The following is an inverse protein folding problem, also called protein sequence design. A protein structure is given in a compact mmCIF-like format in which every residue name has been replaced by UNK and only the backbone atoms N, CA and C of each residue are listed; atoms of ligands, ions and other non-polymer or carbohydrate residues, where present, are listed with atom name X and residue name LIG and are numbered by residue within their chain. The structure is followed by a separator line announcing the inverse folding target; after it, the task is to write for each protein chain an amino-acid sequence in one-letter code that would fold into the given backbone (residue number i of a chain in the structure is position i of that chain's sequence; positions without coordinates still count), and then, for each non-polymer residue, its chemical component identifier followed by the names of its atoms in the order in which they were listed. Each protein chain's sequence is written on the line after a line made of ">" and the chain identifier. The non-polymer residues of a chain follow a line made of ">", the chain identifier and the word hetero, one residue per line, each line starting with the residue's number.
data_IF_032468091308
#
_entry.id   IF_032468091308
#
_cell.length_a   1.000
_cell.length_b   1.000
_cell.length_c   1.000
_cell.angle_alpha   90.00
_cell.angle_beta   90.00
_cell.angle_gamma   90.00
#
_symmetry.space_group_name_H-M   'P 1'
#
loop_
_entity.id
_entity.type
_entity.pdbx_description
1 polymer ?
#
# COMPACT_ATOMS: atom_id res chain seq x y z
N UNK A 1 43.61 -46.46 27.37
CA UNK A 1 43.62 -45.52 26.33
C UNK A 1 41.86 -44.98 26.34
N UNK A 2 41.39 -44.39 27.40
CA UNK A 2 40.07 -43.74 28.07
C UNK A 2 40.39 -42.74 28.29
N UNK A 3 41.63 -42.00 28.68
CA UNK A 3 41.71 -40.53 28.99
C UNK A 3 41.85 -39.59 27.43
N UNK A 4 42.27 -39.70 26.31
CA UNK A 4 42.04 -38.86 25.18
C UNK A 4 40.56 -38.47 24.65
N UNK A 5 39.58 -39.80 24.60
CA UNK A 5 38.60 -39.39 24.74
C UNK A 5 37.45 -38.43 25.17
N UNK A 6 37.75 -38.18 26.66
CA UNK A 6 37.31 -36.98 27.25
C UNK A 6 37.33 -36.04 26.85
N UNK A 7 39.10 -35.74 26.74
CA UNK A 7 39.01 -34.15 26.39
C UNK A 7 38.66 -33.72 25.15
N UNK A 8 38.59 -34.85 23.98
CA UNK A 8 37.26 -34.38 22.88
C UNK A 8 36.13 -34.77 23.09
N UNK A 9 35.40 -35.22 23.83
CA UNK A 9 34.18 -34.79 23.73
C UNK A 9 33.74 -33.75 24.47
N UNK A 10 34.68 -33.24 25.60
CA UNK A 10 34.69 -31.86 26.28
C UNK A 10 34.54 -30.74 25.33
N UNK A 11 35.83 -30.73 24.49
CA UNK A 11 35.90 -29.61 23.18
C UNK A 11 35.06 -29.71 22.61
N UNK A 12 34.53 -30.70 21.68
CA UNK A 12 33.51 -30.88 20.82
C UNK A 12 31.61 -30.38 21.74
N UNK A 13 31.52 -30.63 22.57
CA UNK A 13 30.43 -29.92 23.40
C UNK A 13 30.53 -28.32 23.66
N UNK A 14 31.63 -27.81 23.77
CA UNK A 14 31.49 -26.73 24.32
C UNK A 14 31.79 -25.81 23.04
N UNK A 15 32.44 -26.54 21.77
CA UNK A 15 31.98 -25.67 20.53
C UNK A 15 30.75 -25.96 19.71
N UNK A 16 30.05 -26.89 20.09
CA UNK A 16 28.40 -27.06 19.65
C UNK A 16 27.69 -25.74 20.74
N UNK A 17 27.64 -25.74 21.61
CA UNK A 17 27.21 -24.66 22.37
C UNK A 17 27.54 -23.37 22.48
N UNK A 18 28.91 -23.21 21.06
CA UNK A 18 28.72 -21.30 20.89
C UNK A 18 28.45 -21.53 19.54
N UNK A 19 28.16 -22.52 18.95
CA UNK A 19 27.43 -21.90 17.44
C UNK A 19 25.39 -22.14 17.26
N UNK A 20 25.01 -22.27 18.72
CA UNK A 20 23.64 -22.03 19.05
C UNK A 20 23.11 -20.63 19.44
N UNK A 21 24.14 -19.66 19.98
CA UNK A 21 24.32 -18.51 19.50
C UNK A 21 23.98 -17.31 18.94
N UNK A 22 23.63 -17.99 17.59
CA UNK A 22 23.52 -16.79 15.80
C UNK A 22 22.05 -16.89 15.99
N UNK A 23 21.26 -17.01 16.52
CA UNK A 23 19.48 -17.05 16.44
C UNK A 23 19.28 -15.57 16.13
N UNK A 24 19.08 -14.92 15.30
CA UNK A 24 18.36 -13.89 15.44
C UNK A 24 17.46 -13.71 16.50
N UNK A 25 17.76 -12.79 17.67
CA UNK A 25 16.45 -12.49 18.19
C UNK A 25 15.77 -11.45 17.77
N UNK A 26 14.57 -11.78 16.57
CA UNK A 26 13.70 -10.65 16.32
C UNK A 26 13.02 -9.71 17.88
N UNK A 27 13.80 -8.62 17.97
CA UNK A 27 13.31 -8.08 18.92
C UNK A 27 11.69 -8.06 19.17
N UNK A 28 11.35 -8.19 20.18
CA UNK A 28 9.43 -8.49 20.62
C UNK A 28 9.44 -6.84 20.47
N UNK A 29 9.30 -6.69 19.19
CA UNK A 29 8.10 -5.69 19.00
C UNK A 29 7.08 -5.79 19.25
N UNK A 30 6.17 -5.55 20.52
CA UNK A 30 4.87 -5.65 20.80
C UNK A 30 4.30 -4.26 19.71
N UNK A 31 3.47 -4.65 19.24
CA UNK A 31 3.16 -4.08 17.73
C UNK A 31 1.76 -3.64 18.50
N UNK A 32 1.10 -4.59 19.88
CA UNK A 32 -0.29 -3.79 20.52
C UNK A 32 -0.34 -2.62 20.84
N UNK A 33 0.55 -1.99 21.01
CA UNK A 33 0.66 -0.56 21.50
C UNK A 33 1.21 0.44 20.56
N UNK A 34 1.62 0.53 19.07
CA UNK A 34 2.01 0.77 18.29
C UNK A 34 1.23 2.10 17.62
N UNK A 35 0.24 1.92 17.72
CA UNK A 35 -1.25 2.79 17.40
C UNK A 35 -0.73 3.75 18.22
N UNK A 36 -0.99 3.60 19.79
CA UNK A 36 -1.03 4.80 20.86
C UNK A 36 0.65 5.33 20.59
N UNK A 37 1.37 4.83 20.55
CA UNK A 37 2.64 5.63 20.41
C UNK A 37 2.79 6.42 19.38
N UNK A 38 1.94 5.58 17.98
CA UNK A 38 2.49 6.91 17.14
C UNK A 38 1.19 7.97 17.39
N UNK A 39 0.08 7.94 17.93
CA UNK A 39 -0.23 9.09 18.46
C UNK A 39 0.34 9.92 19.43
N UNK A 40 1.04 9.15 20.06
CA UNK A 40 2.08 10.12 21.44
C UNK A 40 3.11 10.67 20.11
N UNK A 41 3.71 9.95 19.44
CA UNK A 41 4.71 10.89 18.23
C UNK A 41 4.08 11.22 17.22
N UNK A 42 3.09 11.69 16.83
CA UNK A 42 2.49 13.04 15.91
C UNK A 42 2.12 14.13 17.22
N UNK A 43 1.97 14.15 18.15
CA UNK A 43 1.72 15.00 18.98
C UNK A 43 2.83 15.93 19.42
N UNK A 44 3.72 15.24 19.53
CA UNK A 44 5.66 15.85 19.63
C UNK A 44 5.78 16.07 18.41
N UNK A 45 5.35 15.72 16.69
CA UNK A 45 6.12 16.03 15.66
C UNK A 45 7.33 15.31 15.24
N UNK A 46 7.19 13.72 16.07
CA UNK A 46 8.76 12.70 15.47
C UNK A 46 7.67 12.23 14.75
N UNK A 47 8.07 12.62 13.59
CA UNK A 47 7.15 11.74 12.19
C UNK A 47 7.84 10.85 11.53
N UNK A 48 9.48 11.16 11.96
CA UNK A 48 10.53 9.61 11.48
C UNK A 48 10.43 8.77 12.23
N UNK A 49 10.34 8.94 13.16
CA UNK A 49 10.44 7.90 14.40
C UNK A 49 9.01 6.88 14.28
N UNK A 50 7.76 7.86 14.24
CA UNK A 50 6.59 7.04 13.81
C UNK A 50 6.71 6.92 12.64
N UNK A 51 7.15 6.98 11.51
CA UNK A 51 7.27 5.93 9.96
C UNK A 51 8.20 4.56 10.23
N UNK A 52 9.29 4.46 11.36
CA UNK A 52 9.95 3.51 11.61
C UNK A 52 8.96 2.56 12.27
N UNK A 53 8.30 3.28 13.34
CA UNK A 53 7.33 2.44 14.47
C UNK A 53 6.43 1.84 13.39
N UNK A 54 5.44 2.25 13.15
CA UNK A 54 4.49 1.85 12.17
C UNK A 54 4.95 0.40 11.13
N UNK A 55 6.08 1.01 10.27
CA UNK A 55 6.31 0.10 9.31
C UNK A 55 6.97 -1.27 10.12
N UNK A 56 7.52 -1.15 11.07
CA UNK A 56 7.83 -2.62 11.61
C UNK A 56 6.76 -3.45 12.15
N UNK A 57 5.42 -2.77 11.99
CA UNK A 57 4.57 -3.47 12.81
C UNK A 57 3.39 -3.53 11.46
N UNK A 58 3.32 -2.62 10.24
CA UNK A 58 2.57 -3.31 9.41
C UNK A 58 3.07 -3.84 8.19
N UNK A 59 2.37 -4.80 7.32
CA UNK A 59 1.12 -5.14 7.73
C UNK A 59 0.35 -5.88 8.74
N UNK A 60 1.00 -6.84 9.18
CA UNK A 60 0.58 -8.18 9.82
C UNK A 60 0.89 -8.17 11.11
N UNK A 61 1.32 -7.08 11.86
CA UNK A 61 1.58 -7.02 13.26
C UNK A 61 0.71 -6.21 14.39
N UNK A 62 -0.29 -5.43 13.37
CA UNK A 62 -1.58 -4.48 13.64
C UNK A 62 -2.64 -5.44 12.99
N UNK A 63 -3.89 -5.75 13.74
CA UNK A 63 -4.69 -6.67 13.66
C UNK A 63 -5.65 -5.76 12.75
N UNK A 64 -6.32 -6.49 12.02
CA UNK A 64 -7.21 -5.59 10.91
C UNK A 64 -8.68 -4.84 11.49
N UNK A 65 -9.11 -3.63 11.12
CA UNK A 65 -10.06 -3.25 11.31
C UNK A 65 -9.64 -1.71 11.48
N UNK A 66 -10.25 -1.17 12.71
CA UNK A 66 -10.37 0.27 12.94
C UNK A 66 -8.75 0.72 13.60
N UNK A 67 -8.06 0.20 14.12
CA UNK A 67 -6.74 -0.10 14.81
C UNK A 67 -5.91 0.35 13.26
N UNK A 68 -5.76 -0.53 12.39
CA UNK A 68 -4.87 -0.86 11.07
C UNK A 68 -5.22 0.89 10.13
N UNK A 69 -6.21 0.83 10.38
CA UNK A 69 -6.88 1.66 9.28
C UNK A 69 -6.32 3.12 10.12
N UNK A 70 -6.33 3.35 11.32
CA UNK A 70 -5.88 4.78 12.12
C UNK A 70 -4.32 4.85 12.11
N UNK A 71 -3.69 3.54 12.21
CA UNK A 71 -2.08 3.11 11.66
C UNK A 71 -1.89 3.95 10.41
N UNK A 72 -2.30 2.96 9.52
CA UNK A 72 -2.35 3.69 8.07
C UNK A 72 -2.37 5.36 7.45
N UNK A 73 -3.62 5.95 8.50
CA UNK A 73 -4.28 7.25 8.14
C UNK A 73 -2.69 8.18 9.40
N UNK A 74 -1.95 7.59 10.24
CA UNK A 74 -0.84 8.16 10.92
C UNK A 74 0.32 8.20 9.95
N UNK A 75 0.73 6.80 9.25
CA UNK A 75 1.67 6.97 8.23
C UNK A 75 1.84 7.70 7.25
N UNK A 76 0.38 7.53 6.95
CA UNK A 76 0.07 9.00 5.57
C UNK A 76 0.49 10.12 5.97
N UNK A 77 -0.29 10.59 7.25
CA UNK A 77 0.24 12.08 8.34
C UNK A 77 2.05 11.94 8.01
N UNK A 78 2.61 10.98 8.53
CA UNK A 78 4.20 11.19 8.86
C UNK A 78 4.39 11.25 7.78
N UNK A 79 4.31 10.35 6.61
CA UNK A 79 5.03 11.10 5.23
C UNK A 79 4.88 11.79 4.53
N UNK A 80 3.63 12.66 4.44
CA UNK A 80 3.17 13.66 4.61
C UNK A 80 4.18 15.16 4.91
N UNK A 81 4.54 15.09 6.40
CA UNK A 81 5.08 16.06 7.19
C UNK A 81 6.60 15.48 6.60
N UNK A 82 7.35 14.68 6.20
CA UNK A 82 8.40 14.23 5.74
C UNK A 82 8.51 14.42 4.37
N UNK A 83 7.49 15.10 3.40
CA UNK A 83 7.37 15.46 2.09
C UNK A 83 7.15 14.02 1.03
N UNK A 84 7.21 13.20 1.38
CA UNK A 84 7.33 12.07 0.89
C UNK A 84 5.75 11.53 0.29
N UNK A 85 5.31 12.37 -0.53
CA UNK A 85 4.02 12.27 -0.73
C UNK A 85 4.07 11.01 -1.56
N UNK A 86 4.51 10.34 -2.60
CA UNK A 86 4.33 9.07 -3.30
C UNK A 86 4.27 8.35 -2.30
N UNK A 87 5.09 7.90 -1.38
CA UNK A 87 4.70 6.91 -0.05
C UNK A 87 3.26 7.11 0.81
N UNK A 88 3.10 8.73 1.25
CA UNK A 88 2.04 8.88 1.78
C UNK A 88 0.74 8.47 1.00
N UNK A 89 0.62 8.65 -0.23
CA UNK A 89 0.02 8.14 -1.46
C UNK A 89 -0.25 6.82 -1.13
N UNK A 90 0.31 5.72 -1.30
CA UNK A 90 0.37 4.15 -0.96
C UNK A 90 -0.45 4.02 0.60
N UNK A 91 0.06 4.21 1.63
CA UNK A 91 -0.26 4.30 2.32
C UNK A 91 -1.90 4.97 2.71
N UNK A 92 -2.58 6.16 2.38
CA UNK A 92 -3.85 6.20 1.72
C UNK A 92 -4.64 5.44 1.17
N UNK A 93 -3.65 5.10 0.27
CA UNK A 93 -4.20 3.69 -1.09
C UNK A 93 -4.68 2.64 0.22
N UNK A 94 -3.88 2.06 0.80
CA UNK A 94 -3.72 1.04 1.78
C UNK A 94 -5.25 1.27 2.71
N UNK A 95 -4.88 2.41 3.51
CA UNK A 95 -5.95 2.83 4.37
C UNK A 95 -7.88 2.73 3.47
N UNK A 96 -7.81 3.07 2.51
CA UNK A 96 -9.02 2.72 1.52
C UNK A 96 -9.30 1.70 1.09
N UNK A 97 -8.20 0.44 1.11
CA UNK A 97 -8.46 -1.01 1.04
C UNK A 97 -9.40 -1.36 2.46
N UNK A 98 -8.23 -1.32 3.27
CA UNK A 98 -9.27 -1.76 4.35
C UNK A 98 -10.51 -0.49 4.87
N UNK A 99 -11.02 0.27 4.29
CA UNK A 99 -12.18 1.19 4.36
C UNK A 99 -12.08 2.19 3.08
N UNK A 100 -13.16 2.04 2.71
CA UNK A 100 -13.73 2.44 1.32
C UNK A 100 -14.14 3.86 1.77
N UNK A 101 -15.02 3.74 2.76
CA UNK A 101 -15.60 4.89 2.85
C UNK A 101 -15.12 5.68 4.29
N UNK A 102 -13.86 5.59 4.88
CA UNK A 102 -13.00 6.39 5.41
C UNK A 102 -12.98 8.15 4.80
N UNK A 103 -13.47 9.34 6.00
CA UNK A 103 -13.44 10.37 5.36
C UNK A 103 -12.70 11.15 6.62
N UNK A 104 -11.57 11.70 5.78
CA UNK A 104 -10.57 12.71 6.99
C UNK A 104 -11.67 13.94 7.41
N UNK A 105 -11.35 14.43 8.42
CA UNK A 105 -11.85 15.37 9.39
C UNK A 105 -11.38 16.60 8.63
N UNK A 106 -11.69 17.72 8.12
CA UNK A 106 -11.41 18.20 7.58
C UNK A 106 -10.97 19.84 8.30
N UNK A 107 -11.14 19.51 9.50
CA UNK A 107 -11.13 20.56 10.78
C UNK A 107 -9.98 20.44 11.54
N UNK A 108 -9.61 18.86 11.63
CA UNK A 108 -8.33 18.59 12.57
C UNK A 108 -7.52 17.79 11.22
N UNK A 109 -7.40 17.62 10.90
CA UNK A 109 -6.47 16.86 9.69
C UNK A 109 -5.98 18.10 8.40
N UNK A 110 -4.85 18.00 8.74
CA UNK A 110 -3.84 19.00 7.36
C UNK A 110 -4.62 19.06 5.80
N UNK A 111 -5.09 19.71 5.55
CA UNK A 111 -5.47 20.24 4.09
C UNK A 111 -4.48 19.32 2.69
N UNK A 112 -3.44 19.11 3.46
CA UNK A 112 -2.83 18.04 2.39
C UNK A 112 -3.21 16.69 2.49
N UNK A 113 -3.55 16.57 3.40
CA UNK A 113 -3.92 14.91 3.39
C UNK A 113 -5.01 14.85 3.23
N UNK A 114 -6.35 15.89 3.14
CA UNK A 114 -7.57 15.77 3.02
C UNK A 114 -7.56 15.87 1.20
N UNK A 115 -6.64 16.05 0.42
CA UNK A 115 -6.88 16.51 -0.98
C UNK A 115 -6.11 15.35 -1.24
N UNK A 116 -5.36 14.67 -0.93
CA UNK A 116 -5.01 13.09 -1.22
C UNK A 116 -5.56 12.31 -0.94
N UNK A 117 -6.27 12.03 -0.01
CA UNK A 117 -7.44 11.40 -0.05
C UNK A 117 -8.80 11.22 -0.46
N UNK A 118 -9.05 12.81 -1.20
CA UNK A 118 -10.11 13.55 -2.27
C UNK A 118 -9.26 12.62 -3.68
N UNK A 119 -8.23 12.82 -3.52
CA UNK A 119 -7.73 12.52 -4.97
C UNK A 119 -7.49 10.86 -5.61
N UNK A 120 -7.11 10.22 -4.17
CA UNK A 120 -7.38 8.81 -4.12
C UNK A 120 -8.79 8.24 -4.49
N UNK A 121 -9.87 8.89 -3.93
CA UNK A 121 -11.46 8.19 -3.85
C UNK A 121 -11.52 8.78 -5.72
N UNK A 122 -11.16 9.80 -5.96
CA UNK A 122 -11.57 10.21 -8.06
C UNK A 122 -10.90 9.15 -8.76
N UNK A 123 -10.15 8.88 -8.32
CA UNK A 123 -8.96 7.93 -9.32
C UNK A 123 -9.61 6.39 -9.02
N UNK A 124 -10.24 6.05 -7.94
CA UNK A 124 -10.77 4.92 -7.67
C UNK A 124 -12.17 4.73 -8.75
N UNK A 125 -12.78 5.78 -8.36
CA UNK A 125 -14.42 5.98 -8.87
C UNK A 125 -14.14 5.66 -10.02
N UNK A 126 -13.43 6.23 -11.24
CA UNK A 126 -13.27 6.62 -12.76
C UNK A 126 -12.81 4.81 -12.81
N UNK A 127 -11.82 4.30 -12.08
CA UNK A 127 -11.55 2.78 -11.82
C UNK A 127 -12.82 1.83 -12.30
N UNK A 128 -13.79 2.28 -11.41
CA UNK A 128 -14.66 1.20 -11.34
C UNK A 128 -15.76 1.28 -12.39
N UNK A 129 -15.66 2.91 -12.93
CA UNK A 129 -16.40 3.24 -13.78
C UNK A 129 -16.34 2.53 -15.78
N UNK A 130 -14.88 3.08 -15.22
CA UNK A 130 -13.71 2.21 -16.92
C UNK A 130 -14.23 0.76 -16.84
N UNK A 131 -14.31 0.03 -15.82
CA UNK A 131 -14.44 -1.64 -15.72
C UNK A 131 -15.34 -1.89 -16.56
N UNK A 132 -16.85 -1.01 -15.92
CA UNK A 132 -18.26 -1.39 -16.05
C UNK A 132 -18.05 -0.92 -17.49
N UNK A 133 -17.81 0.11 -18.10
CA UNK A 133 -17.60 0.24 -19.65
C UNK A 133 -16.96 -1.05 -20.61
N UNK A 134 -15.91 -1.30 -20.06
CA UNK A 134 -15.07 -2.24 -20.33
C UNK A 134 -16.06 -3.66 -20.49
N UNK A 135 -16.25 -3.53 -19.76
CA UNK A 135 -17.35 -5.04 -19.58
C UNK A 135 -18.70 -5.36 -20.53
N UNK A 136 -19.28 -3.95 -20.82
CA UNK A 136 -20.03 -3.93 -21.64
C UNK A 136 -19.73 -4.02 -23.21
N UNK A 137 -18.54 -3.64 -23.23
CA UNK A 137 -17.87 -3.57 -25.15
C UNK A 137 -17.34 -4.82 -25.18
N UNK A 138 -17.35 -5.96 -24.26
CA UNK A 138 -16.30 -6.98 -24.71
C UNK A 138 -17.14 -7.94 -24.48
N UNK A 139 -18.15 -8.29 -23.75
CA UNK A 139 -18.67 -9.24 -23.19
C UNK A 139 -20.22 -9.93 -23.30
N UNK A 140 -20.94 -9.11 -24.07
CA UNK A 140 -22.63 -9.18 -23.66
C UNK A 140 -23.41 -8.12 -24.60
N UNK A 141 -23.69 -7.59 -26.20
CA UNK A 141 -24.81 -7.48 -26.91
C UNK A 141 -25.64 -8.91 -27.22
N UNK A 142 -26.06 -9.76 -26.67
CA UNK A 142 -27.07 -10.39 -27.36
C UNK A 142 -28.49 -9.75 -26.81
N UNK A 143 -29.61 -9.32 -27.28
CA UNK A 143 -30.96 -8.69 -27.05
C UNK A 143 -30.94 -7.42 -27.01
N UNK A 144 -31.06 -6.89 -27.88
CA UNK A 144 -31.93 -5.84 -28.13
C UNK A 144 -32.35 -5.78 -29.51
N UNK A 145 -33.69 -6.44 -29.80
CA UNK A 145 -34.21 -6.59 -31.05
C UNK A 145 -33.64 -5.69 -32.35
N UNK A 146 -34.14 -6.24 -33.69
CA UNK A 146 -33.84 -5.33 -34.81
C UNK A 146 -32.89 -4.86 -35.83
N UNK A 147 -32.65 -6.29 -37.23
CA UNK A 147 -31.97 -5.72 -37.57
C UNK A 147 -30.31 -6.18 -37.73
N UNK A 148 -30.47 -7.17 -38.22
CA UNK A 148 -28.52 -7.40 -38.60
C UNK A 148 -28.78 -6.86 -39.80
N UNK A 149 -28.30 -5.48 -40.60
CA UNK A 149 -27.83 -5.18 -41.41
C UNK A 149 -26.45 -6.28 -41.99
N UNK A 150 -26.44 -6.88 -43.33
CA UNK A 150 -25.77 -7.85 -43.09
C UNK A 150 -24.87 -7.12 -44.50
N UNK A 151 -23.40 -7.52 -43.33
CA UNK A 151 -21.83 -6.90 -43.94
C UNK A 151 -21.56 -7.68 -44.70
N UNK A 152 -21.27 -7.44 -46.52
CA UNK A 152 -20.44 -7.97 -46.85
C UNK A 152 -19.42 -7.96 -46.68
N UNK A 153 -18.47 -9.05 -46.25
CA UNK A 153 -16.76 -9.40 -46.47
C UNK A 153 -16.31 -8.39 -47.57
N UNK A 154 -16.26 -6.99 -47.17
CA UNK A 154 -14.79 -6.38 -48.01
C UNK A 154 -13.51 -6.57 -47.55
N UNK A 155 -12.65 -7.23 -47.65
CA UNK A 155 -11.60 -7.22 -47.31
C UNK A 155 -10.78 -5.56 -47.65
N UNK A 156 -10.62 -4.83 -46.70
CA UNK A 156 -10.05 -3.39 -46.99
C UNK A 156 -9.39 -2.89 -45.74
N UNK A 157 -7.83 -3.30 -46.26
CA UNK A 157 -7.21 -2.66 -45.34
C UNK A 157 -7.29 -1.37 -44.71
N UNK A 158 -6.95 -1.59 -43.03
CA UNK A 158 -7.74 -0.29 -41.92
C UNK A 158 -5.85 0.15 -41.22
N UNK A 159 -5.29 0.89 -42.06
CA UNK A 159 -4.85 1.79 -41.12
C UNK A 159 -4.86 2.28 -39.76
N UNK A 160 -4.40 2.00 -38.27
CA UNK A 160 -4.96 2.33 -37.41
C UNK A 160 -4.59 4.27 -37.09
N UNK A 161 -6.04 4.58 -36.83
CA UNK A 161 -6.03 6.37 -36.91
C UNK A 161 -4.41 6.16 -35.88
N UNK A 162 -3.95 7.19 -36.15
CA UNK A 162 -3.09 7.92 -34.98
C UNK A 162 -3.88 8.60 -34.28
N UNK A 163 -3.82 8.14 -32.86
CA UNK A 163 -4.30 9.62 -32.07
C UNK A 163 -4.17 10.66 -31.89
N UNK A 164 -4.13 11.86 -32.15
CA UNK A 164 -4.09 13.04 -31.84
C UNK A 164 -2.92 13.49 -30.01
N UNK A 165 -1.93 13.56 -30.29
CA UNK A 165 -0.83 14.10 -29.72
C UNK A 165 -1.15 14.72 -28.02
N UNK A 166 -0.72 13.83 -27.20
CA UNK A 166 -0.91 15.20 -26.07
C UNK A 166 -1.01 16.20 -25.98
N UNK A 167 -1.91 17.51 -25.37
CA UNK A 167 -1.35 19.03 -25.29
C UNK A 167 -0.42 18.56 -24.42
N UNK A 168 0.46 19.94 -24.99
CA UNK A 168 2.25 20.16 -24.21
C UNK A 168 1.73 20.95 -23.14
N UNK A 169 2.51 20.39 -22.19
CA UNK A 169 2.45 20.44 -20.91
C UNK A 169 2.96 22.11 -20.16
N UNK A 170 1.85 22.63 -19.34
CA UNK A 170 1.97 24.28 -18.81
C UNK A 170 3.50 24.98 -18.67
N UNK A 171 4.23 25.54 -19.30
CA UNK A 171 5.69 25.55 -18.73
C UNK A 171 5.67 26.56 -17.19
N UNK A 172 6.20 25.97 -16.49
CA UNK A 172 6.17 26.27 -14.89
C UNK A 172 7.06 27.72 -15.07
N UNK A 173 6.03 28.94 -14.76
CA UNK A 173 6.72 30.69 -14.57
C UNK A 173 7.70 30.44 -13.35
#
# INVERSE_FOLDING_TARGET
>A
MQRKSQSIICGVIIVLSIIFCISPTSAQEDCATTVAEAQSLYDVGRTADMIVRLESCLPDGIPEGAERVQAYKFLALAYIAEDQLPTAKNAIEKLLDLNENFQPDRTADPSKFVELVDEAKKVRSRGKTRKKRWLYLGGGTLLAGAVTAVIVFGVGGSSAPRLPDPPPFPADQ
#
